data_IF_786690394719
#
_entry.id   IF_786690394719
#
_cell.length_a   1.000
_cell.length_b   1.000
_cell.length_c   1.000
_cell.angle_alpha   90.00
_cell.angle_beta   90.00
_cell.angle_gamma   90.00
#
_symmetry.space_group_name_H-M   'P 1'
#
loop_
_entity.id
_entity.type
_entity.pdbx_description
1 polymer ?
#
# COMPACT_ATOMS: atom_id res chain seq x y z
N UNK A 1 1.24 -8.08 -7.09
CA UNK A 1 2.25 -8.14 -5.92
C UNK A 1 1.47 -8.95 -5.19
N UNK A 2 1.54 -10.03 -4.13
CA UNK A 2 1.19 -10.63 -2.89
C UNK A 2 2.01 -10.87 -1.85
N UNK A 3 1.34 -10.31 -0.74
CA UNK A 3 2.07 -11.03 0.86
C UNK A 3 0.99 -11.57 1.10
N UNK A 4 1.16 -12.89 2.05
CA UNK A 4 0.65 -14.05 2.30
C UNK A 4 1.01 -14.66 3.81
N UNK A 5 -0.20 -14.52 4.69
CA UNK A 5 0.26 -14.79 6.18
C UNK A 5 -1.01 -15.76 6.97
N UNK A 6 -0.45 -16.54 7.93
CA UNK A 6 -1.32 -16.96 8.93
C UNK A 6 -1.13 -16.26 10.01
N UNK A 7 -1.94 -16.54 11.34
CA UNK A 7 -2.23 -16.21 12.76
C UNK A 7 -2.62 -17.18 12.92
N UNK A 8 -2.25 -17.30 14.51
CA UNK A 8 -2.81 -18.52 15.30
C UNK A 8 -4.50 -17.46 16.03
N UNK A 9 -5.02 -16.53 15.89
CA UNK A 9 -6.11 -16.37 15.82
C UNK A 9 -6.54 -14.92 14.68
N UNK A 10 -7.97 -14.68 14.79
CA UNK A 10 -8.33 -13.93 13.83
C UNK A 10 -7.73 -12.02 13.93
N UNK A 11 -7.04 -11.97 12.73
CA UNK A 11 -6.25 -10.20 13.19
C UNK A 11 -6.03 -10.08 11.65
N UNK A 12 -5.21 -9.19 11.25
CA UNK A 12 -4.70 -8.46 10.20
C UNK A 12 -3.35 -8.11 9.95
N UNK A 13 -2.46 -8.18 8.96
CA UNK A 13 -1.30 -7.95 8.82
C UNK A 13 -1.68 -6.46 8.01
N UNK A 14 -0.60 -5.54 7.71
CA UNK A 14 -0.68 -4.57 6.84
C UNK A 14 0.32 -4.31 5.59
N UNK A 15 0.36 -4.03 4.07
CA UNK A 15 1.43 -4.23 3.80
C UNK A 15 1.53 -2.62 3.41
N UNK A 16 2.86 -2.31 3.08
CA UNK A 16 3.18 -0.72 2.81
C UNK A 16 3.58 -0.54 1.63
N UNK A 17 3.40 0.36 0.43
CA UNK A 17 4.00 1.07 -0.66
C UNK A 17 4.61 2.17 0.51
N UNK A 18 5.56 2.41 -0.16
CA UNK A 18 6.53 3.90 0.18
C UNK A 18 6.63 4.68 -1.24
N UNK A 19 6.43 5.84 -1.22
CA UNK A 19 6.79 6.59 -2.34
C UNK A 19 7.17 7.86 -1.80
N UNK A 20 8.30 8.44 -2.45
CA UNK A 20 8.73 9.78 -2.13
C UNK A 20 7.72 10.62 -3.10
N UNK A 21 6.67 10.14 -4.02
CA UNK A 21 5.74 11.35 -4.44
C UNK A 21 3.90 11.00 -3.72
N UNK A 22 3.73 12.36 -3.50
CA UNK A 22 2.42 12.00 -3.19
C UNK A 22 1.21 11.32 -3.67
N UNK A 23 0.98 10.31 -3.67
CA UNK A 23 -0.37 9.70 -4.07
C UNK A 23 -1.86 10.37 -3.98
N UNK A 24 -2.71 10.01 -4.89
CA UNK A 24 -3.71 10.55 -5.11
C UNK A 24 -4.98 9.54 -4.73
N UNK A 25 -5.63 9.36 -4.07
CA UNK A 25 -6.97 8.68 -3.99
C UNK A 25 -7.87 8.61 -5.12
N UNK A 26 -8.05 7.34 -5.63
CA UNK A 26 -9.32 7.65 -6.72
C UNK A 26 -9.77 6.59 -6.25
N UNK A 27 -11.18 6.44 -5.93
CA UNK A 27 -12.16 5.88 -5.32
C UNK A 27 -10.93 4.37 -4.20
N UNK A 28 -11.35 3.90 -4.48
CA UNK A 28 -10.62 2.26 -4.35
C UNK A 28 -9.22 2.26 -4.30
N UNK A 29 -8.60 2.88 -5.35
CA UNK A 29 -7.47 2.99 -6.12
C UNK A 29 -6.51 3.74 -5.65
N UNK A 30 -5.50 3.76 -5.80
CA UNK A 30 -4.08 5.17 -5.58
C UNK A 30 -3.31 4.77 -6.82
N UNK A 31 -3.56 6.64 -7.19
CA UNK A 31 -3.02 7.09 -8.16
C UNK A 31 -1.35 7.38 -7.69
N UNK A 32 -0.07 7.35 -8.47
CA UNK A 32 1.39 7.96 -7.95
C UNK A 32 1.75 8.25 -9.26
N UNK A 33 1.60 9.98 -9.66
CA UNK A 33 1.82 10.55 -10.36
C UNK A 33 3.44 10.51 -11.15
N UNK A 34 3.90 9.90 -11.59
CA UNK A 34 5.26 9.87 -12.40
C UNK A 34 5.34 10.54 -13.86
N UNK A 35 5.93 11.93 -13.59
CA UNK A 35 5.90 12.92 -14.59
C UNK A 35 5.00 12.53 -15.76
N UNK A 36 4.67 12.27 -16.61
CA UNK A 36 3.48 12.69 -17.67
C UNK A 36 2.49 11.62 -17.42
N UNK A 37 3.04 10.72 -16.80
CA UNK A 37 2.27 9.16 -16.68
C UNK A 37 1.88 8.92 -15.35
N UNK A 38 0.95 8.11 -14.88
CA UNK A 38 0.47 7.49 -13.61
C UNK A 38 0.20 6.27 -13.29
N UNK A 39 0.89 5.86 -12.21
CA UNK A 39 0.71 4.64 -12.01
C UNK A 39 -0.29 4.49 -10.49
N UNK A 40 -0.84 3.36 -11.61
CA UNK A 40 -2.39 3.47 -10.61
C UNK A 40 -2.29 1.58 -10.13
N UNK A 41 -1.92 1.87 -8.37
CA UNK A 41 -2.17 0.39 -7.68
C UNK A 41 -3.72 0.45 -7.51
N UNK A 42 -4.03 -0.61 -7.59
CA UNK A 42 -5.16 -1.05 -7.77
C UNK A 42 -5.23 -2.87 -6.68
N UNK A 43 -5.80 -2.29 -5.64
CA UNK A 43 -6.37 -3.64 -4.75
C UNK A 43 -6.96 -4.71 -5.52
N UNK A 44 -6.18 -5.96 -5.34
CA UNK A 44 -7.45 -7.38 -5.72
C UNK A 44 -8.50 -7.53 -4.78
N UNK A 45 -9.60 -8.35 -5.45
CA UNK A 45 -10.93 -8.87 -4.47
C UNK A 45 -10.22 -9.16 -2.81
N UNK A 46 -10.64 -8.95 -1.94
CA UNK A 46 -9.68 -9.72 -0.43
C UNK A 46 -8.68 -8.80 0.07
N UNK A 47 -8.65 -7.56 -0.44
CA UNK A 47 -7.72 -6.49 -0.26
C UNK A 47 -8.12 -5.03 -0.25
N UNK A 48 -7.95 -4.10 0.41
CA UNK A 48 -8.28 -2.67 0.36
C UNK A 48 -7.15 -1.70 1.16
N UNK A 49 -7.11 -0.51 0.10
CA UNK A 49 -6.47 0.38 0.70
C UNK A 49 -6.86 1.03 1.93
N UNK A 50 -6.55 1.40 2.90
CA UNK A 50 -7.02 1.84 4.42
C UNK A 50 -6.38 3.38 4.67
N UNK A 51 -5.09 3.63 4.40
CA UNK A 51 -4.89 5.19 4.53
C UNK A 51 -3.70 5.27 3.07
N UNK A 52 -3.72 6.46 2.98
CA UNK A 52 -2.33 7.15 2.14
C UNK A 52 -2.24 8.35 3.31
N UNK A 53 -0.74 8.32 4.21
CA UNK A 53 -0.06 9.19 4.71
C UNK A 53 1.26 9.25 4.68
N UNK A 54 1.83 10.60 5.01
CA UNK A 54 3.30 10.99 4.84
C UNK A 54 3.54 10.27 6.51
N UNK A 55 4.87 9.60 6.28
CA UNK A 55 5.89 9.42 7.57
C UNK A 55 6.78 9.58 7.09
N UNK A 56 7.21 10.05 8.75
CA UNK A 56 8.48 10.52 9.10
C UNK A 56 9.59 9.06 8.92
N UNK A 57 10.54 8.85 7.66
CA UNK A 57 11.30 7.99 7.60
C UNK A 57 13.17 8.30 7.89
N UNK A 58 13.52 7.14 8.22
CA UNK A 58 15.07 7.75 8.44
C UNK A 58 15.62 6.29 7.33
N UNK A 59 16.21 7.19 6.14
CA UNK A 59 16.73 6.80 4.91
C UNK A 59 17.98 5.75 5.42
N UNK A 60 18.03 4.45 4.40
CA UNK A 60 19.28 3.68 4.59
C UNK A 60 20.68 4.49 4.98
N UNK A 61 21.05 5.90 4.45
CA UNK A 61 21.89 6.54 4.19
C UNK A 61 21.66 7.44 5.97
N UNK A 62 21.00 7.11 6.37
CA UNK A 62 21.20 7.33 8.03
C UNK A 62 20.09 9.09 7.98
N UNK A 63 19.84 10.06 7.05
CA UNK A 63 18.69 10.96 6.41
C UNK A 63 17.48 10.84 6.74
N UNK A 64 17.05 11.75 7.50
CA UNK A 64 15.45 11.93 7.56
C UNK A 64 14.71 12.10 6.50
N UNK A 65 13.85 11.35 6.14
CA UNK A 65 13.33 11.65 4.67
C UNK A 65 11.32 11.73 4.90
N UNK A 66 10.89 12.49 4.22
CA UNK A 66 9.47 12.58 4.16
C UNK A 66 8.98 11.11 2.71
N UNK A 67 8.26 10.22 3.13
CA UNK A 67 7.80 9.44 2.42
C UNK A 67 6.22 9.30 2.46
N UNK A 68 5.79 8.58 1.64
CA UNK A 68 4.47 8.36 1.66
C UNK A 68 3.71 7.17 1.51
N UNK A 69 2.89 7.04 2.47
CA UNK A 69 2.60 5.07 2.45
C UNK A 69 1.32 5.30 1.85
N UNK A 70 1.14 3.64 1.24
CA UNK A 70 -0.45 3.79 0.59
C UNK A 70 0.04 2.71 1.65
N UNK A 71 -1.14 2.43 2.38
CA UNK A 71 -1.53 1.25 3.28
C UNK A 71 -2.41 0.43 2.81
N UNK A 72 -2.13 -0.95 2.54
CA UNK A 72 -2.93 -2.11 2.42
C UNK A 72 -3.18 -3.17 3.24
N UNK A 73 -4.44 -3.21 3.48
CA UNK A 73 -4.67 -4.60 3.82
C UNK A 73 -5.85 -5.83 3.95
N UNK A 74 -6.12 -7.12 4.39
CA UNK A 74 -6.88 -7.80 4.10
C UNK A 74 -8.67 -7.26 4.21
N UNK A 75 -9.32 -7.37 3.34
CA UNK A 75 -10.92 -6.46 3.45
C UNK A 75 -11.32 -7.26 4.92
N UNK A 76 -11.31 -8.23 5.58
CA UNK A 76 -11.62 -8.82 6.55
C UNK A 76 -10.76 -9.29 7.20
N UNK A 77 -11.23 -9.66 8.64
CA UNK A 77 -10.27 -10.36 10.33
C UNK A 77 -9.96 -11.89 10.09
N UNK A 78 -8.79 -12.31 9.06
CA UNK A 78 -8.93 -13.88 9.45
C UNK A 78 -7.37 -14.52 9.84
N UNK A 79 -7.68 -15.35 9.86
CA UNK A 79 -6.15 -16.63 10.12
C UNK A 79 -5.33 -16.68 9.26
N UNK A 80 -5.89 -16.48 8.33
CA UNK A 80 -5.05 -16.59 7.08
C UNK A 80 -5.59 -15.39 5.76
N UNK A 81 -4.91 -14.69 5.19
CA UNK A 81 -5.06 -13.40 4.09
C UNK A 81 -3.88 -13.49 3.01
N UNK A 82 -4.39 -13.06 2.17
CA UNK A 82 -3.32 -12.59 1.08
C UNK A 82 -3.72 -11.31 0.78
N UNK A 83 -2.70 -10.46 1.03
CA UNK A 83 -3.34 -8.93 0.37
C UNK A 83 -2.24 -8.55 -0.89
N UNK A 84 -3.00 -8.33 -1.38
CA UNK A 84 -2.57 -7.86 -3.06
C UNK A 84 -3.05 -7.31 -4.02
N UNK A 85 -2.32 -6.51 -4.67
CA UNK A 85 -2.65 -5.08 -5.70
C UNK A 85 -1.84 -5.45 -7.05
N UNK A 86 -2.73 -5.02 -8.05
CA UNK A 86 -1.80 -4.46 -9.42
C UNK A 86 -1.21 -2.93 -9.86
N UNK A 87 -0.72 -3.36 -10.66
CA UNK A 87 0.10 -2.19 -10.82
C UNK A 87 -0.10 -2.02 -12.43
N UNK A 88 -0.46 -0.79 -12.64
CA UNK A 88 -0.83 -0.70 -14.48
C UNK A 88 -0.17 0.95 -14.53
N UNK A 89 0.55 1.29 -15.82
CA UNK A 89 0.02 2.59 -16.41
C UNK A 89 -0.45 3.34 -17.04
N UNK A 90 -1.18 4.45 -16.49
CA UNK A 90 -1.62 4.98 -17.52
C UNK A 90 -1.20 6.30 -18.48
#
# INVERSE_FOLDING_TARGET
MADSFELKERGSFETLLITETAPLRDGTDALIPTGTQKLRIRPVEGSRITAIETAAYRGHQGTDEQVWRIRLCPATHSTRATVAYTLQID
#
